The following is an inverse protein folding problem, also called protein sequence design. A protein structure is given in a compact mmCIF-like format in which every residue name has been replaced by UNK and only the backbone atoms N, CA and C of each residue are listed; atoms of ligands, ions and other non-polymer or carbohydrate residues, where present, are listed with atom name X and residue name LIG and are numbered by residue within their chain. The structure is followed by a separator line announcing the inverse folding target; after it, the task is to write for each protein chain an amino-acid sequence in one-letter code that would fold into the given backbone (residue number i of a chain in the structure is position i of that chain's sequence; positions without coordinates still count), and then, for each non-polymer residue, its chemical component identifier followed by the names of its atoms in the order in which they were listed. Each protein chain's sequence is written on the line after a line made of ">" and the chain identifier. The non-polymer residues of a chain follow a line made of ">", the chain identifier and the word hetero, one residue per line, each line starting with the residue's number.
data_IF_026661197254
#
_entry.id   IF_026661197254
#
_cell.length_a   1.000
_cell.length_b   1.000
_cell.length_c   1.000
_cell.angle_alpha   90.00
_cell.angle_beta   90.00
_cell.angle_gamma   90.00
#
_symmetry.space_group_name_H-M   'P 1'
#
loop_
_entity.id
_entity.type
_entity.pdbx_description
1 polymer ?
#
# COMPACT_ATOMS: atom_id res chain seq x y z
N UNK A 1 -40.76 -48.00 24.68
CA UNK A 1 -39.53 -46.82 25.21
C UNK A 1 -40.36 -46.20 26.50
N UNK A 2 -40.00 -46.45 27.99
CA UNK A 2 -40.27 -46.06 28.63
C UNK A 2 -40.76 -44.63 29.33
N UNK A 3 -41.41 -44.11 29.78
CA UNK A 3 -41.21 -42.63 29.86
C UNK A 3 -40.19 -42.13 30.95
N UNK A 4 -39.53 -42.74 31.15
CA UNK A 4 -38.25 -42.31 32.61
C UNK A 4 -37.28 -42.54 31.46
N UNK A 5 -37.33 -43.59 30.21
CA UNK A 5 -36.06 -43.53 29.80
C UNK A 5 -35.80 -42.25 28.53
N UNK A 6 -37.28 -41.95 27.74
CA UNK A 6 -37.14 -41.34 27.56
C UNK A 6 -37.02 -39.22 28.15
N UNK A 7 -37.09 -39.65 29.03
CA UNK A 7 -37.04 -38.21 29.91
C UNK A 7 -35.47 -38.10 30.18
N UNK A 8 -34.70 -39.11 30.61
CA UNK A 8 -33.47 -39.21 30.61
C UNK A 8 -32.60 -39.21 29.68
N UNK A 9 -32.71 -39.37 28.76
CA UNK A 9 -32.10 -38.99 27.12
C UNK A 9 -32.53 -37.11 26.68
N UNK A 10 -34.01 -36.94 26.96
CA UNK A 10 -34.02 -35.54 26.60
C UNK A 10 -33.40 -34.87 27.97
N UNK A 11 -32.99 -35.43 29.07
CA UNK A 11 -32.33 -34.67 30.05
C UNK A 11 -30.86 -34.37 29.49
N UNK A 12 -30.15 -35.59 29.18
CA UNK A 12 -28.93 -35.99 29.13
C UNK A 12 -28.51 -35.09 27.48
N UNK A 13 -29.26 -34.92 26.68
CA UNK A 13 -29.34 -34.24 25.38
C UNK A 13 -28.76 -32.48 25.68
N UNK A 14 -30.45 -31.97 26.34
CA UNK A 14 -30.36 -30.88 26.59
C UNK A 14 -29.02 -30.30 27.65
N UNK A 15 -28.97 -31.63 28.25
CA UNK A 15 -27.83 -30.80 29.69
C UNK A 15 -26.47 -30.75 28.84
N UNK A 16 -26.35 -31.61 27.39
CA UNK A 16 -25.25 -31.33 26.39
C UNK A 16 -24.94 -29.81 25.86
N UNK A 17 -26.39 -30.02 25.08
CA UNK A 17 -26.46 -28.46 24.50
C UNK A 17 -26.53 -27.44 25.16
N UNK A 18 -27.11 -27.35 26.84
CA UNK A 18 -26.70 -26.54 27.79
C UNK A 18 -25.34 -26.25 27.71
N UNK A 19 -24.56 -27.28 27.94
CA UNK A 19 -23.12 -26.96 28.49
C UNK A 19 -22.27 -26.21 27.04
N UNK A 20 -22.46 -27.04 25.88
CA UNK A 20 -21.55 -26.48 24.94
C UNK A 20 -22.04 -24.87 24.20
N UNK A 21 -23.56 -24.98 24.61
CA UNK A 21 -23.38 -23.39 24.04
C UNK A 21 -23.55 -22.17 25.07
N UNK A 22 -23.32 -22.67 26.59
CA UNK A 22 -22.43 -22.16 27.47
C UNK A 22 -21.02 -21.70 27.33
N UNK A 23 -20.56 -22.69 26.94
CA UNK A 23 -18.83 -23.00 26.61
C UNK A 23 -18.82 -21.62 25.20
N UNK A 24 -19.93 -21.91 24.32
CA UNK A 24 -19.53 -20.96 23.24
C UNK A 24 -19.83 -19.36 23.40
N UNK A 25 -20.81 -19.14 24.35
CA UNK A 25 -21.37 -17.85 24.72
C UNK A 25 -20.23 -17.14 25.63
N UNK A 26 -19.11 -18.20 26.53
CA UNK A 26 -18.61 -17.27 27.50
C UNK A 26 -16.96 -17.16 26.48
N UNK A 27 -16.65 -18.31 25.80
CA UNK A 27 -15.69 -17.61 24.82
C UNK A 27 -15.58 -16.71 24.12
N UNK A 28 -17.13 -16.39 23.04
CA UNK A 28 -17.47 -15.40 22.34
C UNK A 28 -17.31 -13.95 23.28
N UNK A 29 -17.51 -14.05 24.45
CA UNK A 29 -17.82 -12.93 25.60
C UNK A 29 -16.18 -12.57 25.87
N UNK A 30 -15.32 -13.89 26.07
CA UNK A 30 -13.88 -13.83 26.55
C UNK A 30 -13.15 -13.12 25.14
N UNK A 31 -13.20 -13.67 24.35
CA UNK A 31 -12.55 -13.09 22.86
C UNK A 31 -13.32 -12.21 22.06
N UNK A 32 -14.30 -11.49 22.25
CA UNK A 32 -15.09 -10.31 22.05
C UNK A 32 -13.92 -9.02 21.53
N UNK A 33 -13.17 -9.20 20.21
CA UNK A 33 -12.54 -8.07 19.66
C UNK A 33 -13.67 -6.92 19.49
N UNK A 34 -14.09 -6.26 20.22
CA UNK A 34 -14.90 -5.15 19.67
C UNK A 34 -14.50 -4.36 18.24
N UNK A 35 -15.22 -4.10 17.22
CA UNK A 35 -14.76 -3.67 16.30
C UNK A 35 -14.76 -1.90 16.75
N UNK A 36 -13.52 -1.55 16.25
CA UNK A 36 -13.48 -0.28 17.40
C UNK A 36 -14.27 0.92 16.80
N UNK A 37 -15.21 1.62 17.45
CA UNK A 37 -16.70 1.95 16.86
C UNK A 37 -16.33 3.35 16.22
N UNK A 38 -15.06 3.93 16.39
CA UNK A 38 -14.63 4.89 15.49
C UNK A 38 -13.21 3.98 14.76
N UNK A 39 -13.19 4.16 13.14
CA UNK A 39 -11.85 3.48 12.48
C UNK A 39 -10.80 4.78 12.98
N UNK A 40 -9.22 3.99 12.61
CA UNK A 40 -8.34 4.99 13.24
C UNK A 40 -7.97 6.15 12.29
N UNK A 41 -9.25 6.09 10.90
CA UNK A 41 -8.90 7.39 10.20
C UNK A 41 -11.09 7.02 10.05
N UNK A 42 -11.42 8.28 9.88
CA UNK A 42 -12.52 8.41 9.10
C UNK A 42 -12.39 9.02 7.83
N UNK A 43 -13.09 8.25 7.33
CA UNK A 43 -13.57 8.12 6.02
C UNK A 43 -14.76 8.67 5.44
N UNK A 44 -14.72 9.88 5.79
CA UNK A 44 -16.36 10.65 5.22
C UNK A 44 -16.21 10.46 3.39
N UNK A 45 -16.65 9.19 2.86
CA UNK A 45 -17.26 8.92 2.13
C UNK A 45 -18.92 8.94 2.27
N UNK A 46 -19.62 10.21 1.67
CA UNK A 46 -20.89 10.28 1.06
C UNK A 46 -21.14 9.32 0.08
N UNK A 47 -22.32 8.17 0.48
CA UNK A 47 -22.45 7.39 -0.63
C UNK A 47 -23.06 8.47 -1.95
N UNK A 48 -22.32 8.18 -3.17
CA UNK A 48 -23.25 8.05 -4.54
C UNK A 48 -23.10 6.99 -5.30
N UNK A 49 -24.03 6.13 -6.00
CA UNK A 49 -24.18 5.04 -5.81
C UNK A 49 -23.06 4.07 -7.35
N UNK A 50 -23.32 3.45 -6.97
CA UNK A 50 -23.18 2.08 -8.11
C UNK A 50 -23.89 2.46 -9.40
N UNK A 51 -22.48 2.36 -10.42
CA UNK A 51 -22.94 1.93 -12.02
C UNK A 51 -22.89 2.95 -12.71
N UNK A 52 -22.44 3.48 -13.79
CA UNK A 52 -22.07 4.50 -14.51
C UNK A 52 -20.42 4.34 -14.94
N UNK A 53 -20.29 4.28 -16.10
CA UNK A 53 -19.29 4.74 -17.24
C UNK A 53 -17.47 5.21 -16.15
N UNK A 54 -16.62 4.59 -16.68
CA UNK A 54 -14.79 5.11 -16.27
C UNK A 54 -15.31 6.86 -16.82
N UNK A 55 -15.67 8.15 -15.78
CA UNK A 55 -15.40 9.57 -16.22
C UNK A 55 -13.88 9.48 -15.41
N UNK A 56 -13.13 10.91 -15.91
CA UNK A 56 -11.88 10.64 -15.00
C UNK A 56 -11.73 11.00 -13.76
N UNK A 57 -10.95 10.17 -13.06
CA UNK A 57 -10.68 10.39 -11.24
C UNK A 57 -10.45 12.48 -11.42
N UNK A 58 -11.48 12.70 -10.38
CA UNK A 58 -11.60 13.50 -10.12
C UNK A 58 -9.88 14.23 -9.80
N UNK A 59 -9.71 15.45 -10.30
CA UNK A 59 -8.39 16.00 -10.19
C UNK A 59 -8.13 16.37 -8.60
N UNK A 60 -6.71 15.18 -8.45
CA UNK A 60 -6.66 15.32 -6.89
C UNK A 60 -5.65 16.69 -7.20
N UNK A 61 -5.79 17.84 -5.87
CA UNK A 61 -4.69 18.90 -6.33
C UNK A 61 -2.96 18.70 -6.67
N UNK A 62 -2.87 19.10 -7.40
CA UNK A 62 -0.98 18.98 -7.62
C UNK A 62 -0.36 19.00 -6.14
N UNK A 63 0.43 18.36 -5.95
CA UNK A 63 1.21 18.06 -4.90
C UNK A 63 2.51 19.47 -4.87
N UNK A 64 2.44 20.26 -5.86
CA UNK A 64 3.15 21.23 -5.68
C UNK A 64 2.36 22.65 -4.91
N UNK A 65 1.13 22.40 -5.44
CA UNK A 65 0.49 23.44 -4.13
C UNK A 65 0.17 22.74 -2.75
N UNK A 66 -0.17 21.53 -2.73
CA UNK A 66 -0.04 21.31 -1.45
C UNK A 66 1.39 21.56 -0.56
N UNK A 67 2.46 21.11 -1.35
CA UNK A 67 3.64 21.55 -0.29
C UNK A 67 4.14 22.99 -0.55
N UNK A 68 3.62 24.08 -1.23
CA UNK A 68 3.58 24.74 -0.61
C UNK A 68 3.19 25.48 0.99
N UNK A 69 2.52 25.11 1.04
CA UNK A 69 1.62 25.09 2.66
C UNK A 69 1.99 23.74 3.44
N UNK A 70 2.87 22.82 3.12
CA UNK A 70 3.10 21.63 4.13
C UNK A 70 4.29 22.38 4.83
N UNK A 71 4.16 21.33 6.40
CA UNK A 71 4.87 21.50 7.59
C UNK A 71 5.78 20.33 8.06
N UNK A 72 7.66 20.70 7.85
CA UNK A 72 7.73 19.21 7.77
C UNK A 72 7.78 18.62 9.41
N UNK A 73 7.64 19.55 10.30
CA UNK A 73 7.69 18.82 11.77
C UNK A 73 6.24 18.17 11.94
N UNK A 74 5.12 18.29 10.85
CA UNK A 74 4.52 17.54 11.42
C UNK A 74 4.39 16.51 10.18
N UNK A 75 5.24 16.78 9.90
CA UNK A 75 5.55 15.54 8.77
C UNK A 75 6.36 14.36 9.29
N UNK A 76 7.23 14.82 10.58
CA UNK A 76 8.15 14.09 11.11
C UNK A 76 7.02 12.97 12.17
N UNK A 77 6.07 13.57 12.26
CA UNK A 77 4.86 12.79 13.31
C UNK A 77 3.90 11.76 12.41
N UNK A 78 3.97 12.08 10.93
CA UNK A 78 3.36 10.77 10.27
C UNK A 78 4.54 10.04 9.84
N UNK A 79 5.54 10.45 9.67
CA UNK A 79 6.82 9.91 9.54
C UNK A 79 7.09 8.91 10.61
N UNK A 80 6.56 8.77 11.79
CA UNK A 80 6.49 7.58 13.13
C UNK A 80 5.71 6.57 12.34
N UNK A 81 5.19 6.64 11.32
CA UNK A 81 4.49 5.17 11.40
C UNK A 81 5.59 4.54 9.98
N UNK A 82 6.29 5.18 9.65
CA UNK A 82 7.43 4.07 8.62
C UNK A 82 8.53 3.98 9.39
N UNK A 83 8.69 4.53 10.17
CA UNK A 83 9.94 4.16 11.25
C UNK A 83 10.12 2.78 11.82
N UNK A 84 9.25 1.73 11.87
CA UNK A 84 9.30 0.71 12.02
C UNK A 84 9.61 -0.17 11.03
N UNK A 85 9.46 0.38 9.47
CA UNK A 85 10.20 -0.55 8.85
C UNK A 85 11.34 -0.18 7.87
N UNK A 86 11.37 1.64 7.69
CA UNK A 86 12.82 2.65 7.47
C UNK A 86 13.62 3.23 8.64
N UNK A 87 14.53 3.47 7.95
CA UNK A 87 15.25 4.55 8.66
C UNK A 87 15.82 5.76 7.82
N UNK A 88 15.61 7.02 8.72
CA UNK A 88 15.92 8.29 8.20
C UNK A 88 17.32 9.01 8.38
N UNK A 89 18.11 7.43 8.41
CA UNK A 89 19.34 8.06 9.28
C UNK A 89 20.58 7.66 7.93
N UNK A 90 21.57 8.99 7.60
CA UNK A 90 22.56 8.82 6.65
C UNK A 90 23.34 7.86 6.87
N UNK A 91 23.33 7.11 5.64
CA UNK A 91 23.89 5.32 6.10
C UNK A 91 23.35 4.57 6.88
N UNK A 92 22.36 4.75 7.07
CA UNK A 92 21.46 4.21 8.32
C UNK A 92 21.22 2.63 7.92
N UNK A 93 20.97 1.12 8.51
CA UNK A 93 20.78 -0.05 8.12
C UNK A 93 19.40 -0.08 7.23
N UNK A 94 19.58 -0.67 6.34
CA UNK A 94 18.32 -1.58 6.05
C UNK A 94 17.97 -2.45 6.54
N UNK A 95 16.20 -2.12 7.08
CA UNK A 95 15.39 -2.98 8.21
C UNK A 95 14.35 -3.69 6.66
N UNK A 96 13.34 -3.57 7.23
CA UNK A 96 12.13 -4.35 6.75
C UNK A 96 11.85 -3.90 5.12
N UNK A 97 12.25 -2.31 4.95
CA UNK A 97 12.26 -1.56 4.09
C UNK A 97 13.34 -1.05 3.45
N UNK A 98 14.41 -0.32 2.70
CA UNK A 98 15.08 0.20 3.13
C UNK A 98 15.49 1.87 3.63
N UNK A 99 16.82 2.39 3.55
CA UNK A 99 16.84 3.56 4.39
C UNK A 99 16.35 4.53 3.55
N UNK A 100 15.82 5.87 3.88
CA UNK A 100 15.05 6.99 3.20
C UNK A 100 15.81 8.00 3.47
N UNK A 101 16.98 7.76 3.41
CA UNK A 101 18.18 9.26 3.58
C UNK A 101 18.33 9.73 1.84
N UNK A 102 18.67 10.86 1.48
CA UNK A 102 18.41 11.41 -0.04
C UNK A 102 17.24 10.56 -0.83
N UNK A 103 16.15 10.37 -0.12
CA UNK A 103 14.98 9.59 -1.33
C UNK A 103 14.61 10.76 -2.21
N UNK A 104 13.93 11.86 -2.25
CA UNK A 104 13.83 13.07 -3.35
C UNK A 104 14.87 12.53 -4.56
N UNK A 105 13.90 12.15 -5.88
CA UNK A 105 14.05 12.31 -6.62
C UNK A 105 15.60 10.87 -7.20
N UNK A 106 15.87 10.06 -6.16
CA UNK A 106 16.64 8.75 -6.33
C UNK A 106 15.71 7.93 -7.35
N UNK A 107 16.51 7.17 -8.04
CA UNK A 107 16.22 6.58 -8.82
C UNK A 107 15.46 5.45 -7.66
N UNK A 108 14.10 4.65 -8.75
CA UNK A 108 13.36 3.43 -7.80
C UNK A 108 13.97 2.50 -7.68
N UNK A 109 13.77 1.82 -6.52
CA UNK A 109 14.63 0.31 -6.19
C UNK A 109 16.09 0.17 -6.56
N UNK A 110 16.77 1.15 -6.47
CA UNK A 110 18.03 1.85 -6.81
C UNK A 110 19.19 1.42 -4.98
N UNK A 111 18.16 1.33 -3.83
CA UNK A 111 19.24 1.74 -2.73
C UNK A 111 20.23 0.36 -2.20
N UNK A 112 21.29 0.70 -2.18
CA UNK A 112 22.26 -0.61 -2.57
C UNK A 112 22.25 -1.61 -1.03
N UNK A 113 22.00 -2.76 -1.18
CA UNK A 113 22.16 -3.55 -0.53
C UNK A 113 20.56 -3.82 0.48
N UNK A 114 19.55 -3.67 -0.55
CA UNK A 114 18.35 -4.03 -0.35
C UNK A 114 17.59 -4.68 -1.53
N UNK A 115 17.08 -5.55 -1.05
CA UNK A 115 16.33 -6.92 -1.72
C UNK A 115 14.76 -6.43 -1.89
N UNK A 116 14.66 -5.76 -3.19
CA UNK A 116 13.32 -4.75 -3.99
C UNK A 116 12.65 -6.30 -4.52
N UNK A 117 11.26 -6.17 -4.44
CA UNK A 117 10.39 -6.81 -4.94
C UNK A 117 10.30 -6.80 -6.53
N UNK A 118 9.95 -8.19 -7.02
CA UNK A 118 9.34 -7.46 -9.04
C UNK A 118 8.56 -6.25 -9.17
N UNK A 119 7.63 -6.39 -8.56
CA UNK A 119 7.06 -5.28 -8.84
C UNK A 119 7.36 -3.76 -8.61
N UNK A 120 8.67 -3.47 -7.78
CA UNK A 120 9.16 -1.86 -7.85
C UNK A 120 10.14 -1.65 -8.95
N UNK A 121 11.28 -3.37 -8.98
CA UNK A 121 11.96 -3.31 -9.55
C UNK A 121 11.27 -3.14 -11.68
N UNK A 122 10.20 -3.40 -12.01
CA UNK A 122 9.32 -2.98 -13.14
C UNK A 122 9.31 -1.71 -13.33
N UNK A 123 8.53 -1.39 -12.03
CA UNK A 123 7.72 -0.06 -12.15
C UNK A 123 9.12 1.31 -12.14
N UNK A 124 10.44 0.31 -11.55
CA UNK A 124 12.09 1.49 -11.86
C UNK A 124 12.27 1.54 -13.00
N UNK A 125 11.61 0.57 -14.07
CA UNK A 125 12.05 0.34 -15.79
C UNK A 125 13.78 0.91 -15.62
N UNK A 126 13.99 -0.26 -14.84
CA UNK A 126 15.72 0.04 -15.13
C UNK A 126 16.61 1.64 -14.78
N UNK A 127 16.07 2.18 -13.40
CA UNK A 127 16.42 3.17 -12.93
C UNK A 127 16.17 4.03 -13.56
N UNK A 128 14.95 4.49 -14.93
CA UNK A 128 14.51 5.45 -15.65
C UNK A 128 13.67 6.52 -14.81
N UNK A 129 13.13 5.34 -13.72
CA UNK A 129 11.82 6.18 -12.89
C UNK A 129 12.62 6.71 -11.36
N UNK A 130 11.92 7.79 -10.77
CA UNK A 130 12.67 8.35 -9.84
C UNK A 130 11.90 8.27 -8.67
N UNK A 131 11.83 8.86 -7.71
CA UNK A 131 10.85 9.08 -6.71
C UNK A 131 10.73 10.89 -6.56
N UNK A 132 10.15 11.43 -7.86
CA UNK A 132 9.49 12.72 -7.91
C UNK A 132 8.82 12.92 -6.47
N UNK A 133 8.26 14.03 -6.48
CA UNK A 133 7.56 14.48 -5.56
C UNK A 133 6.09 13.95 -5.88
N UNK A 134 5.66 13.83 -6.92
CA UNK A 134 4.44 13.03 -7.55
C UNK A 134 4.48 11.53 -7.03
N UNK A 135 5.06 10.92 -7.93
CA UNK A 135 5.53 10.13 -7.56
C UNK A 135 5.63 9.49 -6.33
N UNK A 136 5.98 9.95 -5.48
CA UNK A 136 5.73 9.66 -3.61
C UNK A 136 4.52 9.81 -3.41
N UNK A 137 3.93 11.18 -3.99
CA UNK A 137 2.40 11.38 -3.38
C UNK A 137 1.62 10.10 -3.88
N UNK A 138 1.73 9.65 -4.99
CA UNK A 138 0.80 8.59 -5.39
C UNK A 138 1.26 7.04 -5.22
N UNK A 139 2.24 7.27 -4.67
CA UNK A 139 2.81 5.78 -4.01
C UNK A 139 2.30 5.68 -2.14
N UNK A 140 2.90 6.87 -1.83
CA UNK A 140 2.01 6.90 -0.59
C UNK A 140 0.72 7.23 -0.20
N UNK A 141 -0.12 7.65 -1.32
CA UNK A 141 -1.44 7.87 -0.95
C UNK A 141 -2.01 5.43 -1.27
N UNK A 142 -1.42 5.40 -2.06
CA UNK A 142 -1.77 3.42 -2.22
C UNK A 142 -0.74 2.87 -2.67
N UNK A 143 0.43 2.59 -2.02
CA UNK A 143 1.22 1.80 -2.65
C UNK A 143 0.93 0.71 -3.48
N UNK A 144 0.25 -0.09 -2.91
CA UNK A 144 -0.21 -1.25 -3.46
C UNK A 144 -0.91 -1.18 -4.72
N UNK A 145 -1.84 -0.31 -4.86
CA UNK A 145 -2.52 0.52 -6.22
C UNK A 145 -1.40 0.95 -7.49
N UNK A 146 -0.44 1.50 -6.75
CA UNK A 146 0.25 2.47 -7.71
C UNK A 146 1.60 1.80 -8.16
N UNK A 147 1.61 0.70 -7.08
CA UNK A 147 2.88 -0.27 -7.75
C UNK A 147 2.53 -1.74 -7.46
N UNK A 148 2.14 -2.27 -8.63
CA UNK A 148 1.66 -3.27 -8.80
C UNK A 148 2.61 -4.98 -8.26
N UNK A 149 2.39 -5.37 -6.90
CA UNK A 149 3.85 -6.38 -6.66
C UNK A 149 4.08 -6.15 -5.55
N UNK A 150 4.40 -4.57 -5.29
CA UNK A 150 5.17 -4.01 -4.11
C UNK A 150 5.14 -4.73 -3.15
N UNK A 151 6.05 -4.88 -2.27
CA UNK A 151 6.09 -6.12 -1.04
C UNK A 151 5.91 -4.83 0.43
N UNK A 152 5.95 -3.25 -0.18
CA UNK A 152 5.40 -2.79 1.01
C UNK A 152 3.93 -2.61 1.57
N UNK A 153 3.78 -3.55 2.51
CA UNK A 153 2.48 -3.98 3.17
C UNK A 153 1.58 -2.73 3.94
N UNK A 154 1.85 -1.39 3.32
CA UNK A 154 1.04 -0.37 3.79
C UNK A 154 0.03 0.04 3.47
N UNK A 155 -1.00 0.25 4.11
CA UNK A 155 -2.29 1.09 3.49
C UNK A 155 -2.45 2.31 2.65
N UNK A 156 -1.49 3.10 3.01
CA UNK A 156 -1.36 4.50 2.46
C UNK A 156 -1.71 5.32 3.91
N UNK A 157 -1.15 6.64 2.95
CA UNK A 157 -2.24 7.90 3.45
C UNK A 157 -3.50 8.75 3.03
N UNK A 158 -4.50 8.39 3.37
CA UNK A 158 -5.89 9.29 2.76
C UNK A 158 -5.70 10.68 2.71
N UNK A 159 -4.98 11.24 3.38
CA UNK A 159 -4.87 12.52 3.85
C UNK A 159 -3.70 13.77 2.85
N UNK A 160 -4.40 14.50 2.05
CA UNK A 160 -3.63 15.49 1.03
C UNK A 160 -2.50 15.68 1.93
N UNK A 161 -2.91 16.39 3.18
CA UNK A 161 -1.98 17.20 4.21
C UNK A 161 -1.17 16.16 4.77
N UNK A 162 -1.64 15.28 5.29
CA UNK A 162 -0.54 14.08 5.73
C UNK A 162 0.60 13.95 4.69
N UNK A 163 -0.05 13.49 3.17
CA UNK A 163 1.17 12.99 2.41
C UNK A 163 2.50 14.18 2.23
N UNK A 164 1.96 15.45 1.97
CA UNK A 164 2.45 16.57 1.39
C UNK A 164 3.42 17.07 2.76
N UNK A 165 2.95 16.57 4.25
CA UNK A 165 3.47 17.10 5.24
C UNK A 165 4.73 16.26 5.44
N UNK A 166 4.52 14.38 5.11
CA UNK A 166 5.36 13.81 5.19
C UNK A 166 7.01 13.62 4.08
N UNK A 167 6.27 14.12 2.95
CA UNK A 167 7.05 14.46 1.73
C UNK A 167 8.26 15.45 2.32
N UNK A 168 7.58 16.94 2.88
CA UNK A 168 8.09 17.88 3.11
C UNK A 168 9.32 17.55 4.21
N UNK A 169 8.88 16.79 4.82
CA UNK A 169 9.82 15.84 5.90
C UNK A 169 11.15 15.02 5.19
N UNK A 170 10.69 14.17 4.24
CA UNK A 170 11.38 13.59 3.47
C UNK A 170 12.30 13.96 3.23
N UNK A 171 12.25 15.23 2.02
CA UNK A 171 13.26 16.35 1.72
C UNK A 171 13.97 16.46 2.65
N UNK A 172 13.90 16.97 3.78
CA UNK A 172 14.96 17.32 4.84
C UNK A 172 16.25 16.33 5.36
N UNK A 173 15.84 15.32 5.13
CA UNK A 173 16.39 13.79 5.18
C UNK A 173 17.03 13.59 4.21
N UNK A 174 18.07 14.84 3.78
CA UNK A 174 18.48 15.18 2.74
C UNK A 174 20.31 15.75 3.13
N UNK A 175 21.44 15.46 2.54
CA UNK A 175 22.69 16.44 2.80
C UNK A 175 22.41 17.80 1.73
N UNK A 176 21.44 17.48 0.41
CA UNK A 176 21.04 18.75 -0.84
C UNK A 176 19.39 18.44 -1.02
N UNK A 177 18.65 19.20 0.06
CA UNK A 177 17.47 18.73 -0.06
C UNK A 177 17.02 19.36 -1.52
N UNK A 178 16.51 18.49 -2.29
CA UNK A 178 15.60 18.79 -2.98
C UNK A 178 14.80 20.44 -3.52
N UNK A 179 14.51 21.03 -4.77
CA UNK A 179 14.16 22.42 -5.06
C UNK A 179 12.61 21.79 -4.54
N UNK A 180 11.59 22.96 -4.60
CA UNK A 180 10.13 22.55 -4.08
C UNK A 180 9.71 22.34 -5.25
N UNK A 181 8.70 22.03 -6.12
CA UNK A 181 7.99 22.52 -7.66
C UNK A 181 7.62 23.62 -7.11
N UNK A 182 7.00 24.59 -8.16
CA UNK A 182 6.70 25.78 -8.38
C UNK A 182 5.11 25.36 -8.29
N UNK A 183 4.16 26.53 -7.73
CA UNK A 183 2.86 26.04 -7.40
C UNK A 183 2.29 26.16 -8.67
N UNK A 184 1.45 24.83 -9.52
CA UNK A 184 0.77 25.32 -10.75
C UNK A 184 1.82 24.72 -11.64
N UNK A 185 3.07 24.34 -11.31
CA UNK A 185 4.23 23.74 -12.04
C UNK A 185 3.38 21.95 -11.90
N UNK A 186 2.72 21.99 -12.75
CA UNK A 186 2.41 20.18 -13.17
C UNK A 186 3.45 19.58 -13.42
N UNK A 187 4.86 19.31 -12.94
CA UNK A 187 6.03 18.88 -13.35
C UNK A 187 5.89 17.64 -14.44
N UNK A 188 6.32 17.99 -15.87
CA UNK A 188 6.36 17.39 -17.11
C UNK A 188 6.42 15.91 -17.01
N UNK A 189 6.61 15.33 -15.95
CA UNK A 189 6.76 13.90 -15.88
C UNK A 189 5.39 13.54 -15.01
N UNK A 190 4.07 13.29 -16.06
CA UNK A 190 3.00 12.58 -15.63
C UNK A 190 3.34 11.29 -15.15
N UNK A 191 2.61 10.63 -14.22
CA UNK A 191 2.71 9.23 -13.93
C UNK A 191 2.68 8.46 -15.04
N UNK A 192 3.59 7.66 -15.60
CA UNK A 192 3.55 6.65 -16.47
C UNK A 192 2.43 5.59 -16.22
N UNK A 193 1.19 5.84 -16.72
CA UNK A 193 -0.26 5.19 -17.14
C UNK A 193 0.69 3.94 -16.41
N UNK A 194 0.15 2.65 -15.73
CA UNK A 194 0.14 1.43 -16.58
C UNK A 194 -0.22 1.14 -17.62
N UNK A 195 0.53 0.56 -18.95
CA UNK A 195 -0.12 -0.15 -20.54
C UNK A 195 -0.82 -1.10 -19.42
N UNK A 196 -2.17 -1.31 -19.53
CA UNK A 196 -2.97 -1.87 -19.51
C UNK A 196 -2.86 -3.28 -20.94
N UNK A 197 -2.66 -4.19 -20.98
CA UNK A 197 -2.85 -5.35 -21.77
C UNK A 197 -2.31 -5.07 -23.02
N UNK A 198 -1.44 -5.80 -23.02
CA UNK A 198 -0.72 -6.29 -24.82
C UNK A 198 0.16 -8.11 -24.30
N UNK A 199 -0.97 -9.15 -24.74
CA UNK A 199 -0.65 -10.29 -24.20
C UNK A 199 0.22 -10.48 -25.17
N UNK A 200 1.89 -10.75 -24.63
CA UNK A 200 2.52 -11.42 -26.14
C UNK A 200 2.10 -13.24 -26.19
N UNK A 201 1.92 -12.94 -27.73
CA UNK A 201 1.15 -13.77 -28.48
C UNK A 201 2.26 -15.27 -28.17
N UNK A 202 1.36 -16.27 -28.05
CA UNK A 202 1.85 -17.93 -28.20
C UNK A 202 3.42 -18.10 -28.80
N UNK A 203 4.40 -18.82 -28.11
CA UNK A 203 5.91 -19.23 -28.87
C UNK A 203 5.38 -20.09 -30.11
N UNK A 204 5.95 -19.86 -31.64
CA UNK A 204 5.79 -20.84 -32.45
C UNK A 204 6.50 -21.54 -32.71
N UNK A 205 6.34 -23.19 -32.75
CA UNK A 205 6.67 -24.00 -33.16
C UNK A 205 8.27 -23.92 -33.83
N UNK A 206 9.39 -24.33 -33.04
CA UNK A 206 10.09 -24.44 -34.50
C UNK A 206 10.20 -25.97 -35.31
N UNK A 207 9.74 -26.14 -36.63
CA UNK A 207 9.61 -26.63 -37.95
C UNK A 207 11.31 -27.14 -37.99
N UNK A 208 11.73 -28.35 -37.59
CA UNK A 208 12.02 -29.19 -38.23
C UNK A 208 12.89 -29.27 -39.53
N UNK A 209 13.93 -28.88 -40.31
CA UNK A 209 14.01 -28.82 -41.44
C UNK A 209 15.62 -30.04 -41.65
N UNK A 210 14.57 -30.60 -42.68
CA UNK A 210 15.79 -31.66 -43.29
C UNK A 210 16.91 -31.76 -43.60
N UNK A 211 16.88 -33.10 -43.25
CA UNK A 211 19.12 -32.98 -43.62
C UNK A 211 19.41 -33.13 -44.96
N UNK A 212 20.45 -33.18 -45.20
CA UNK A 212 21.65 -33.10 -46.35
C UNK A 212 22.28 -34.26 -46.62
N UNK A 213 22.22 -35.50 -47.09
CA UNK A 213 22.95 -36.71 -47.96
C UNK A 213 24.43 -36.17 -47.28
N UNK A 214 24.98 -36.85 -47.37
CA UNK A 214 26.31 -37.80 -48.11
C UNK A 214 26.68 -38.87 -47.35
#
# INVERSE_FOLDING_TARGET
>A
MDSNEVNKLLAGFLGTCFIVFSVGIVSDALFASPAPEKPGFAIEATESAEGGAAGPAAEAKPIADLLATANAEAGAAVFKKCQACHTGEKGGPNKVGPDLWDLVDRPVAEHEGFAYSAGMKDFSKGGAEKWTYDNLNHFLLSPKKFVKGTAMGFAGLAKDEDRANVIAYLRTLSDNPKPLPAPGAADATAPAKPAEGAAPAAPAKPAEGTAPAK
#
